data_IF_860855417223
#
_entry.id   IF_860855417223
#
_cell.length_a   1.000
_cell.length_b   1.000
_cell.length_c   1.000
_cell.angle_alpha   90.00
_cell.angle_beta   90.00
_cell.angle_gamma   90.00
#
_symmetry.space_group_name_H-M   'P 1'
#
loop_
_entity.id
_entity.type
_entity.pdbx_description
1 polymer ?
#
# COMPACT_ATOMS: atom_id res chain seq x y z
N UNK A 1 34.67 -23.76 -69.61
CA UNK A 1 34.17 -22.16 -69.26
C UNK A 1 33.52 -22.60 -67.96
N UNK A 2 34.57 -21.14 -66.73
CA UNK A 2 34.46 -21.20 -65.43
C UNK A 2 33.34 -20.73 -65.03
N UNK A 3 32.39 -21.08 -63.74
CA UNK A 3 31.44 -20.20 -63.90
C UNK A 3 32.05 -19.08 -62.51
N UNK A 4 31.05 -17.97 -62.55
CA UNK A 4 31.31 -16.89 -61.96
C UNK A 4 31.15 -17.09 -60.35
N UNK A 5 31.92 -16.19 -59.34
CA UNK A 5 32.18 -16.48 -58.53
C UNK A 5 30.18 -15.66 -57.45
N UNK A 6 29.88 -16.09 -56.71
CA UNK A 6 29.03 -15.68 -55.78
C UNK A 6 29.34 -14.59 -54.65
N UNK A 7 28.90 -13.31 -54.76
CA UNK A 7 29.39 -12.35 -54.02
C UNK A 7 28.11 -12.79 -52.77
N UNK A 8 29.10 -13.49 -51.04
CA UNK A 8 27.97 -13.09 -50.03
C UNK A 8 28.20 -11.97 -49.58
N UNK A 9 26.61 -11.24 -49.64
CA UNK A 9 26.11 -10.29 -48.65
C UNK A 9 26.00 -11.00 -46.97
N UNK A 10 27.48 -10.52 -46.13
CA UNK A 10 27.29 -10.19 -44.93
C UNK A 10 26.23 -9.39 -44.46
N UNK A 11 25.39 -9.91 -43.67
CA UNK A 11 23.75 -9.32 -42.71
C UNK A 11 24.99 -8.15 -41.95
N UNK A 12 24.82 -6.73 -42.08
CA UNK A 12 24.96 -5.06 -41.35
C UNK A 12 24.44 -5.83 -39.98
N UNK A 13 25.79 -5.76 -39.00
CA UNK A 13 25.10 -5.84 -37.40
C UNK A 13 24.33 -4.66 -37.48
N UNK A 14 23.06 -4.72 -36.71
CA UNK A 14 22.36 -3.61 -36.60
C UNK A 14 23.06 -3.82 -35.23
N UNK A 15 23.36 -2.30 -34.69
CA UNK A 15 23.57 -1.64 -33.80
C UNK A 15 22.68 -1.81 -32.51
N UNK A 16 22.59 -2.98 -31.54
CA UNK A 16 21.70 -2.93 -30.53
C UNK A 16 21.21 -1.63 -30.02
N UNK A 17 19.81 -1.11 -29.70
CA UNK A 17 19.47 -0.53 -29.24
C UNK A 17 19.82 -0.61 -28.17
N UNK A 18 20.45 0.00 -27.02
CA UNK A 18 20.64 -0.41 -25.83
C UNK A 18 19.38 0.27 -24.78
N UNK A 19 18.27 -0.85 -24.31
CA UNK A 19 17.16 -0.87 -23.78
C UNK A 19 17.72 -0.13 -22.24
N UNK A 20 17.51 1.21 -21.72
CA UNK A 20 17.36 1.58 -20.83
C UNK A 20 16.00 1.11 -19.67
N UNK A 21 16.83 0.19 -19.10
CA UNK A 21 15.73 -0.36 -18.29
C UNK A 21 16.14 -0.43 -16.24
N UNK A 22 15.23 -0.45 -15.77
CA UNK A 22 15.58 -0.12 -14.39
C UNK A 22 14.44 -1.30 -13.30
N UNK A 23 14.96 -2.04 -12.57
CA UNK A 23 14.20 -2.52 -11.75
C UNK A 23 14.09 -1.67 -10.34
N UNK A 24 12.49 -1.76 -9.71
CA UNK A 24 11.98 -0.98 -8.62
C UNK A 24 11.71 -2.10 -7.91
N UNK A 25 11.60 -1.97 -6.73
CA UNK A 25 11.53 -2.99 -4.84
C UNK A 25 10.39 -2.48 -4.48
N UNK A 26 9.75 -1.30 -5.00
CA UNK A 26 8.68 -1.12 -4.25
C UNK A 26 9.46 0.50 -2.97
N UNK A 27 10.75 0.35 -2.62
CA UNK A 27 11.28 1.26 -2.03
C UNK A 27 12.30 2.47 -2.96
N UNK A 28 12.52 2.06 -4.23
CA UNK A 28 13.60 2.72 -4.71
C UNK A 28 12.73 3.82 -6.01
N UNK A 29 12.87 4.83 -6.48
CA UNK A 29 12.51 6.12 -7.27
C UNK A 29 13.50 7.06 -7.62
N UNK A 30 13.12 7.14 -8.69
CA UNK A 30 14.01 8.04 -9.57
C UNK A 30 13.39 9.78 -9.37
N UNK A 31 14.47 10.78 -9.13
CA UNK A 31 13.69 12.11 -8.96
C UNK A 31 14.53 12.92 -9.66
N UNK A 32 13.80 13.82 -10.40
CA UNK A 32 14.39 14.30 -11.66
C UNK A 32 13.99 16.33 -10.71
N UNK A 33 15.17 17.24 -10.92
CA UNK A 33 14.87 18.16 -10.76
C UNK A 33 14.35 19.42 -11.38
N UNK A 34 13.41 20.16 -11.79
CA UNK A 34 12.67 21.00 -12.64
C UNK A 34 12.90 22.41 -12.32
N UNK A 35 13.21 22.47 -11.19
CA UNK A 35 13.61 23.80 -10.76
C UNK A 35 14.23 24.97 -11.32
N UNK A 36 15.13 24.39 -12.37
CA UNK A 36 15.79 25.09 -13.25
C UNK A 36 15.54 25.42 -14.22
N UNK A 37 14.85 24.50 -14.65
CA UNK A 37 13.70 24.55 -16.21
C UNK A 37 12.48 23.67 -15.63
N UNK A 38 11.69 24.44 -15.58
CA UNK A 38 10.44 24.20 -15.29
C UNK A 38 9.72 23.78 -16.64
N UNK A 39 9.03 22.25 -16.70
CA UNK A 39 7.88 22.00 -17.64
C UNK A 39 6.96 23.32 -17.63
N UNK A 40 6.84 23.69 -18.45
CA UNK A 40 5.72 24.55 -19.26
C UNK A 40 5.46 23.83 -20.86
N UNK A 41 4.17 23.59 -20.65
CA UNK A 41 3.94 22.63 -22.19
C UNK A 41 2.30 22.80 -22.30
N UNK A 42 2.05 23.11 -23.34
CA UNK A 42 0.47 23.19 -24.20
C UNK A 42 0.27 21.33 -24.90
N UNK A 43 1.83 21.05 -25.37
CA UNK A 43 1.29 19.85 -25.81
C UNK A 43 2.63 18.92 -25.43
N UNK A 44 2.27 17.67 -25.12
CA UNK A 44 3.33 17.06 -24.91
C UNK A 44 3.18 15.45 -24.86
N UNK A 45 4.27 14.28 -25.06
CA UNK A 45 4.32 12.75 -25.42
C UNK A 45 4.95 12.49 -24.23
N UNK A 46 4.60 11.17 -23.11
CA UNK A 46 4.96 10.80 -22.35
C UNK A 46 5.11 8.83 -22.91
N UNK A 47 6.51 8.48 -23.11
CA UNK A 47 6.24 6.98 -23.26
C UNK A 47 7.06 6.26 -22.20
N UNK A 48 6.37 4.97 -21.85
CA UNK A 48 7.34 3.86 -21.22
C UNK A 48 6.47 2.68 -21.59
N UNK A 49 7.32 1.42 -20.96
CA UNK A 49 7.20 0.26 -20.75
C UNK A 49 7.12 -0.50 -19.63
N UNK A 50 6.05 -1.14 -18.98
CA UNK A 50 6.21 -1.63 -17.90
C UNK A 50 6.12 -2.81 -17.55
N UNK A 51 6.72 -3.47 -16.30
CA UNK A 51 6.37 -5.32 -16.23
C UNK A 51 6.43 -5.52 -15.04
N UNK A 52 4.87 -6.18 -14.34
CA UNK A 52 4.94 -6.18 -13.00
C UNK A 52 4.07 -6.99 -12.69
N UNK A 53 4.29 -7.77 -11.79
CA UNK A 53 3.21 -8.60 -10.90
C UNK A 53 2.15 -8.10 -10.07
N UNK A 54 2.42 -6.62 -9.48
CA UNK A 54 1.57 -5.70 -8.59
C UNK A 54 0.39 -5.05 -9.03
N UNK A 55 -0.58 -5.20 -8.37
CA UNK A 55 -2.06 -4.22 -9.17
C UNK A 55 -1.75 -3.06 -9.04
N UNK A 56 -1.22 -2.54 -8.14
CA UNK A 56 -0.84 -1.13 -7.29
C UNK A 56 0.40 -1.21 -7.87
N UNK A 57 0.98 0.53 -7.94
CA UNK A 57 1.72 1.33 -7.96
C UNK A 57 2.22 2.20 -9.07
N UNK A 58 2.77 3.57 -8.56
CA UNK A 58 3.32 4.58 -9.23
C UNK A 58 4.03 4.13 -10.57
N UNK A 59 3.85 4.80 -11.65
CA UNK A 59 5.41 4.75 -12.50
C UNK A 59 5.59 5.62 -12.99
N UNK A 60 4.75 6.96 -12.35
CA UNK A 60 5.61 8.81 -12.49
C UNK A 60 4.66 9.36 -11.99
N UNK A 61 5.23 10.69 -11.56
CA UNK A 61 4.36 12.05 -11.22
C UNK A 61 5.25 13.17 -11.45
N UNK A 62 4.84 14.23 -11.83
CA UNK A 62 5.34 15.42 -11.94
C UNK A 62 4.23 16.60 -11.25
N UNK A 63 4.18 17.63 -10.66
CA UNK A 63 3.64 18.82 -10.81
C UNK A 63 3.05 19.08 -8.74
N UNK A 64 2.80 19.64 -8.56
CA UNK A 64 2.22 20.22 -7.27
C UNK A 64 0.52 20.84 -7.11
N UNK A 65 0.29 21.28 -6.42
CA UNK A 65 -1.08 21.36 -5.97
C UNK A 65 -2.12 21.27 -6.91
N UNK A 66 -2.68 21.77 -8.41
CA UNK A 66 -3.60 21.97 -9.33
C UNK A 66 -2.98 21.42 -10.61
N UNK A 67 -1.44 21.53 -10.96
CA UNK A 67 -0.91 21.42 -12.20
C UNK A 67 -0.38 20.37 -12.12
N UNK A 68 -0.54 18.96 -12.64
CA UNK A 68 -0.11 17.62 -12.23
C UNK A 68 -0.28 16.43 -13.53
N UNK A 69 0.83 15.86 -13.49
CA UNK A 69 0.45 14.85 -14.51
C UNK A 69 0.53 13.77 -13.39
N UNK A 70 -0.03 12.45 -13.59
CA UNK A 70 0.04 11.14 -12.88
C UNK A 70 -0.13 10.11 -13.50
N UNK A 71 0.84 9.17 -13.46
CA UNK A 71 0.33 7.46 -14.39
C UNK A 71 0.76 5.95 -13.20
N UNK A 72 -0.13 5.60 -13.09
CA UNK A 72 -0.05 4.78 -12.46
C UNK A 72 -0.72 3.25 -12.85
N UNK A 73 -0.60 2.10 -12.23
CA UNK A 73 -1.51 0.90 -12.08
C UNK A 73 -2.56 1.05 -11.13
N UNK A 74 -3.28 0.98 -11.35
CA UNK A 74 -4.53 0.83 -9.85
C UNK A 74 -5.86 -0.42 -10.45
N UNK A 75 -5.63 -1.08 -9.08
CA UNK A 75 -6.40 -2.30 -9.36
C UNK A 75 -5.93 -3.12 -10.62
N UNK A 76 -4.96 -3.05 -11.15
CA UNK A 76 -4.25 -3.72 -12.16
C UNK A 76 -4.85 -3.00 -13.53
N UNK A 77 -5.16 -2.10 -13.34
CA UNK A 77 -5.95 -1.40 -14.84
C UNK A 77 -4.56 -0.04 -14.92
N UNK A 78 -4.34 0.60 -16.05
CA UNK A 78 -3.76 1.63 -16.09
C UNK A 78 -4.30 2.81 -15.96
N UNK A 79 -4.06 3.75 -15.03
CA UNK A 79 -4.20 4.73 -14.66
C UNK A 79 -3.75 6.25 -14.56
N UNK A 80 -4.36 7.33 -15.61
CA UNK A 80 -3.92 8.54 -15.87
C UNK A 80 -5.02 9.58 -15.39
N UNK A 81 -3.94 10.59 -14.06
CA UNK A 81 -4.69 11.59 -14.54
C UNK A 81 -3.91 13.01 -14.73
N UNK A 82 -4.61 13.76 -15.00
CA UNK A 82 -3.70 14.68 -15.92
C UNK A 82 -4.75 16.17 -14.86
N UNK A 83 -3.89 17.05 -14.35
CA UNK A 83 -4.70 18.64 -14.09
C UNK A 83 -3.72 19.85 -14.21
N UNK A 84 -4.43 20.87 -15.03
CA UNK A 84 -3.79 21.98 -15.56
C UNK A 84 -4.38 23.30 -14.74
N UNK A 85 -4.80 23.22 -13.80
CA UNK A 85 -5.02 24.33 -12.94
C UNK A 85 -6.66 24.42 -12.33
N UNK A 86 -7.53 24.07 -13.66
CA UNK A 86 -8.78 23.78 -13.12
C UNK A 86 -10.16 22.59 -13.53
N UNK A 87 -9.19 21.47 -13.41
CA UNK A 87 -10.06 20.10 -13.17
C UNK A 87 -9.47 19.45 -14.13
N UNK A 88 -9.58 18.07 -13.34
CA UNK A 88 -8.72 16.86 -13.96
C UNK A 88 -8.95 16.24 -15.01
N UNK A 89 -8.66 15.26 -15.95
CA UNK A 89 -8.69 14.58 -16.63
C UNK A 89 -8.35 13.19 -16.24
N UNK A 90 -9.37 12.32 -15.78
CA UNK A 90 -9.12 10.92 -15.27
C UNK A 90 -9.58 9.93 -16.23
N UNK A 91 -8.90 9.03 -16.76
CA UNK A 91 -8.51 7.76 -17.72
C UNK A 91 -8.39 6.74 -16.52
N UNK A 92 -9.15 5.40 -16.97
CA UNK A 92 -8.63 3.86 -16.48
C UNK A 92 -8.63 3.27 -17.73
N UNK A 93 -7.85 2.62 -18.07
CA UNK A 93 -7.78 1.68 -19.44
C UNK A 93 -7.17 0.50 -18.85
N UNK A 94 -8.46 -0.43 -18.78
CA UNK A 94 -8.56 -2.04 -18.68
C UNK A 94 -8.08 -2.80 -19.63
N UNK A 95 -7.64 -3.79 -19.50
CA UNK A 95 -7.05 -4.86 -19.81
C UNK A 95 -8.16 -5.69 -20.90
N UNK A 96 -8.71 -5.76 -22.05
CA UNK A 96 -10.18 -6.41 -22.49
C UNK A 96 -9.56 -8.05 -22.43
N UNK A 97 -8.53 -9.16 -22.47
CA UNK A 97 -8.15 -10.36 -22.49
C UNK A 97 -7.09 -10.32 -21.50
N UNK A 98 -6.79 -10.91 -20.87
CA UNK A 98 -5.50 -11.17 -19.49
C UNK A 98 -5.73 -10.08 -18.54
N UNK A 99 -4.59 -9.68 -18.18
CA UNK A 99 -3.74 -8.93 -17.10
C UNK A 99 -3.40 -7.87 -17.29
N UNK A 100 -2.74 -6.51 -16.97
CA UNK A 100 -1.55 -6.15 -17.49
C UNK A 100 -0.73 -6.40 -16.44
N UNK A 101 -0.86 -6.96 -14.78
CA UNK A 101 -0.11 -7.37 -13.85
C UNK A 101 0.38 -8.88 -14.12
N UNK A 102 0.38 -9.18 -15.54
CA UNK A 102 0.44 -10.40 -16.10
C UNK A 102 2.22 -11.14 -15.94
N UNK A 103 3.04 -9.97 -15.66
CA UNK A 103 5.05 -9.62 -15.71
C UNK A 103 5.08 -9.93 -17.24
N UNK A 104 4.47 -9.62 -18.14
CA UNK A 104 4.79 -9.06 -19.46
C UNK A 104 5.14 -7.90 -20.05
N UNK A 105 5.49 -7.58 -20.97
CA UNK A 105 6.25 -5.80 -20.82
C UNK A 105 4.82 -5.46 -21.38
N UNK A 106 4.27 -4.53 -21.04
CA UNK A 106 3.19 -3.72 -21.70
C UNK A 106 3.99 -2.16 -22.25
N UNK A 107 3.29 -1.48 -23.33
CA UNK A 107 3.58 -0.14 -23.88
C UNK A 107 2.80 1.13 -23.71
N UNK A 108 3.14 1.87 -22.59
CA UNK A 108 2.05 2.98 -22.27
C UNK A 108 2.53 4.43 -22.93
N UNK A 109 1.84 4.85 -23.81
CA UNK A 109 1.67 6.56 -24.49
C UNK A 109 0.74 6.97 -24.18
N UNK A 110 0.97 8.44 -23.78
CA UNK A 110 0.33 9.42 -23.43
C UNK A 110 0.32 10.77 -24.47
N UNK A 111 -0.82 11.24 -25.24
CA UNK A 111 -0.28 12.17 -25.68
C UNK A 111 -1.57 13.24 -25.38
N UNK A 112 -0.86 14.86 -25.32
CA UNK A 112 -1.61 15.76 -24.79
C UNK A 112 -1.63 17.30 -26.07
N UNK A 113 -2.52 17.32 -26.47
CA UNK A 113 -2.41 18.34 -27.51
C UNK A 113 -3.37 19.71 -27.14
N UNK A 114 -2.80 20.57 -26.31
CA UNK A 114 -4.06 22.01 -25.45
C UNK A 114 -4.58 20.73 -24.15
N UNK A 115 -6.01 20.64 -24.25
CA UNK A 115 -7.03 20.07 -23.74
C UNK A 115 -7.37 18.09 -23.59
N UNK A 116 -6.66 18.28 -25.45
CA UNK A 116 -7.13 16.86 -24.98
C UNK A 116 -6.08 16.05 -25.28
N UNK A 117 -6.31 14.74 -24.47
CA UNK A 117 -5.61 13.39 -23.88
C UNK A 117 -6.02 12.47 -24.15
N UNK A 118 -5.00 12.02 -24.89
CA UNK A 118 -5.01 10.19 -25.65
C UNK A 118 -4.30 9.39 -24.79
N UNK A 119 -4.75 8.42 -23.72
CA UNK A 119 -3.65 7.55 -23.51
C UNK A 119 -3.83 6.12 -24.60
N UNK A 120 -3.25 5.49 -24.79
CA UNK A 120 -3.00 3.76 -25.51
C UNK A 120 -2.10 3.13 -24.71
N UNK A 121 -2.30 1.55 -23.79
CA UNK A 121 -1.61 0.27 -24.04
C UNK A 121 -1.73 -0.14 -24.97
N UNK A 122 -0.32 -0.85 -25.22
CA UNK A 122 0.04 -1.81 -26.15
C UNK A 122 -0.38 -0.90 -27.71
N UNK A 123 -0.94 -0.06 -27.98
CA UNK A 123 -1.28 0.49 -28.97
C UNK A 123 -2.45 0.21 -29.52
N UNK A 124 -2.88 -0.52 -28.85
CA UNK A 124 -4.73 -1.37 -29.26
C UNK A 124 -5.59 -0.45 -28.25
N UNK A 125 -5.52 -0.13 -27.22
CA UNK A 125 -6.46 0.10 -26.05
C UNK A 125 -5.85 1.37 -25.97
N UNK A 126 -7.22 2.62 -26.61
CA UNK A 126 -7.24 3.72 -26.17
C UNK A 126 -8.16 4.48 -25.71
N UNK A 127 -7.92 5.44 -25.08
CA UNK A 127 -8.51 6.30 -24.94
C UNK A 127 -8.76 7.84 -24.88
N UNK A 128 -9.46 8.70 -25.42
CA UNK A 128 -9.46 9.87 -25.46
C UNK A 128 -10.66 10.66 -24.80
N UNK A 129 -10.15 11.87 -23.95
CA UNK A 129 -10.77 12.93 -23.70
C UNK A 129 -10.12 14.26 -23.16
N UNK A 130 -10.77 15.00 -22.57
CA UNK A 130 -10.21 16.33 -22.52
C UNK A 130 -10.07 16.43 -20.41
N UNK A 131 -9.20 17.42 -20.63
CA UNK A 131 -9.04 18.46 -18.71
C UNK A 131 -10.23 19.51 -19.01
N UNK A 132 -10.20 19.81 -17.19
CA UNK A 132 -11.81 20.53 -17.48
C UNK A 132 -11.16 21.99 -17.96
N UNK A 133 -12.65 22.84 -17.88
CA UNK A 133 -12.85 24.54 -18.46
C UNK A 133 -11.29 24.90 -19.06
N UNK A 134 -10.89 26.32 -19.21
CA UNK A 134 -10.06 26.15 -20.25
C UNK A 134 -8.37 26.13 -19.93
N UNK A 135 -8.24 26.37 -19.47
CA UNK A 135 -6.93 26.03 -18.93
C UNK A 135 -6.28 24.67 -19.95
N UNK A 136 -5.05 25.08 -20.80
CA UNK A 136 -3.97 24.36 -21.39
C UNK A 136 -2.79 24.06 -21.54
N UNK A 137 -2.10 24.74 -20.45
CA UNK A 137 -0.38 24.49 -20.35
C UNK A 137 -0.66 24.12 -18.67
N UNK A 138 0.77 22.93 -18.82
CA UNK A 138 0.67 22.28 -17.78
C UNK A 138 1.95 23.00 -17.72
N UNK A 139 2.07 23.53 -15.57
CA UNK A 139 3.51 24.37 -14.95
C UNK A 139 3.88 23.08 -14.19
N UNK A 140 5.20 22.49 -14.41
CA UNK A 140 6.19 22.24 -13.11
C UNK A 140 7.19 22.38 -12.71
N UNK A 141 7.79 23.04 -11.85
CA UNK A 141 9.27 23.71 -11.27
C UNK A 141 9.38 22.63 -10.35
N UNK A 142 9.40 21.90 -10.29
CA UNK A 142 9.34 21.22 -8.69
C UNK A 142 10.46 19.40 -9.26
N UNK A 143 9.51 18.45 -9.02
CA UNK A 143 10.50 17.51 -9.00
C UNK A 143 9.35 16.27 -10.70
N UNK A 144 10.17 15.56 -10.97
CA UNK A 144 9.98 14.47 -11.53
C UNK A 144 10.75 13.35 -11.18
N UNK A 145 8.84 12.60 -10.55
CA UNK A 145 9.48 11.31 -10.02
C UNK A 145 9.33 9.74 -10.76
N UNK A 146 9.95 9.33 -10.90
CA UNK A 146 9.35 7.62 -11.85
C UNK A 146 9.58 6.28 -10.44
N UNK A 147 8.90 5.24 -10.70
CA UNK A 147 9.01 4.46 -10.17
C UNK A 147 8.22 4.67 -8.37
N UNK A 148 8.12 5.63 -8.18
CA UNK A 148 7.91 5.57 -6.41
C UNK A 148 8.24 7.02 -5.74
N UNK A 149 7.89 7.89 -4.85
CA UNK A 149 8.15 8.59 -4.21
C UNK A 149 8.41 8.79 -2.84
N UNK A 150 8.66 9.82 -2.09
CA UNK A 150 8.90 9.75 -0.46
C UNK A 150 7.75 9.05 -0.05
N UNK A 151 6.60 9.86 -0.50
CA UNK A 151 5.46 9.67 -0.08
C UNK A 151 4.46 9.76 -1.11
N UNK A 152 3.62 8.64 -1.87
CA UNK A 152 2.75 8.25 -2.97
C UNK A 152 1.79 8.55 -3.10
N UNK A 153 1.25 8.52 -1.66
CA UNK A 153 -0.48 9.10 -0.90
C UNK A 153 -0.25 10.72 -1.19
N UNK A 154 0.73 11.54 -0.88
CA UNK A 154 0.53 12.85 -0.73
C UNK A 154 0.75 13.31 -2.35
N UNK A 155 1.57 12.85 -3.38
CA UNK A 155 0.56 13.22 -4.77
C UNK A 155 -0.43 13.47 -5.21
N UNK A 156 -0.87 14.93 -5.95
CA UNK A 156 -2.20 15.62 -6.31
C UNK A 156 -2.35 14.26 -7.07
N UNK A 157 -3.68 13.90 -6.91
CA UNK A 157 -4.23 13.28 -8.02
C UNK A 157 -3.66 12.04 -8.04
N UNK A 158 -3.42 11.80 -7.08
CA UNK A 158 -2.17 10.08 -7.17
C UNK A 158 -3.63 9.16 -6.65
N UNK A 159 -4.48 7.88 -7.57
CA UNK A 159 -5.16 7.10 -7.42
C UNK A 159 -5.01 5.93 -6.35
N UNK A 160 -3.36 5.85 -6.51
CA UNK A 160 -3.06 4.77 -5.78
C UNK A 160 -1.82 4.95 -4.25
N UNK A 161 -1.27 4.50 -3.45
CA UNK A 161 -0.43 5.03 -2.35
C UNK A 161 1.01 4.31 -2.40
N UNK A 162 0.68 3.31 -3.25
CA UNK A 162 1.76 1.98 -3.25
C UNK A 162 3.17 3.14 -4.22
N UNK A 163 4.38 2.71 -3.83
CA UNK A 163 5.43 2.85 -5.12
C UNK A 163 5.79 1.51 -6.12
N UNK A 164 6.29 1.71 -7.06
CA UNK A 164 6.59 0.50 -7.90
C UNK A 164 7.34 -0.38 -7.80
N UNK A 165 6.60 -1.91 -8.31
CA UNK A 165 7.39 -2.91 -7.92
C UNK A 165 7.49 -3.88 -9.21
N UNK A 166 8.96 -3.69 -10.18
CA UNK A 166 8.70 -4.27 -11.27
C UNK A 166 10.01 -3.62 -11.85
N UNK A 167 9.71 -3.82 -13.59
CA UNK A 167 10.66 -2.83 -14.06
C UNK A 167 9.86 -1.96 -15.11
N UNK A 168 10.57 -0.58 -15.18
CA UNK A 168 10.35 0.06 -16.21
C UNK A 168 10.95 0.35 -16.98
N UNK A 169 11.12 0.72 -18.52
CA UNK A 169 12.61 0.95 -19.33
C UNK A 169 11.82 2.38 -20.17
N UNK A 170 12.58 2.86 -21.07
CA UNK A 170 12.40 4.05 -22.14
C UNK A 170 11.43 5.11 -21.36
N UNK A 171 11.44 5.16 -19.72
CA UNK A 171 10.60 6.13 -19.61
C UNK A 171 11.01 7.85 -20.25
N UNK A 172 10.15 8.63 -20.83
CA UNK A 172 10.32 9.65 -21.58
C UNK A 172 9.37 10.69 -21.52
N UNK A 173 9.41 11.65 -21.32
CA UNK A 173 9.10 12.76 -21.59
C UNK A 173 9.16 13.53 -22.73
N UNK A 174 8.42 14.48 -23.47
CA UNK A 174 9.13 15.45 -24.10
C UNK A 174 7.80 16.42 -24.68
N UNK A 175 7.92 17.82 -24.46
CA UNK A 175 7.20 18.39 -25.70
C UNK A 175 8.12 19.00 -26.57
N UNK A 176 8.00 20.30 -26.78
CA UNK A 176 8.25 20.84 -28.11
C UNK A 176 10.08 21.60 -27.49
N UNK A 177 9.80 22.02 -26.70
CA UNK A 177 11.40 22.31 -25.71
C UNK A 177 12.60 21.87 -25.81
N UNK A 178 11.71 20.94 -25.16
CA UNK A 178 12.28 19.85 -24.20
C UNK A 178 12.24 18.03 -24.36
N UNK A 179 13.30 17.57 -24.25
CA UNK A 179 13.15 15.94 -24.21
C UNK A 179 13.77 15.38 -23.10
N UNK A 180 13.09 14.80 -21.92
CA UNK A 180 13.59 14.35 -20.92
C UNK A 180 13.78 12.49 -20.61
N UNK A 181 14.72 12.13 -21.35
CA UNK A 181 14.96 10.47 -21.50
C UNK A 181 15.17 9.76 -20.18
N UNK A 182 14.12 10.29 -18.79
CA UNK A 182 14.50 10.06 -17.27
C UNK A 182 15.15 8.16 -17.24
N UNK A 183 14.73 7.36 -18.24
CA UNK A 183 15.40 6.15 -17.86
C UNK A 183 17.29 6.30 -18.06
N UNK A 184 17.60 6.60 -19.47
CA UNK A 184 18.72 7.16 -19.51
C UNK A 184 19.49 8.08 -18.83
N UNK A 185 19.20 9.24 -18.16
CA UNK A 185 19.27 10.30 -17.26
C UNK A 185 19.84 9.70 -15.89
N UNK A 186 18.70 8.21 -15.37
CA UNK A 186 19.32 7.57 -14.20
C UNK A 186 20.56 6.91 -14.44
N UNK A 187 20.39 6.10 -15.50
CA UNK A 187 21.87 5.01 -15.92
C UNK A 187 22.77 5.92 -16.32
N UNK A 188 23.10 7.45 -16.83
CA UNK A 188 24.24 8.16 -17.42
C UNK A 188 24.73 8.91 -15.80
N UNK A 189 24.00 8.78 -14.77
CA UNK A 189 24.15 10.13 -13.72
C UNK A 189 23.73 11.42 -13.82
N UNK A 190 22.40 11.81 -14.81
CA UNK A 190 22.40 13.39 -14.93
C UNK A 190 22.89 14.09 -13.61
N UNK A 191 23.37 15.57 -13.62
CA UNK A 191 23.31 16.34 -12.40
C UNK A 191 22.06 16.57 -11.33
N UNK A 192 21.22 16.89 -12.60
CA UNK A 192 19.82 16.95 -11.78
C UNK A 192 18.92 15.35 -11.69
N UNK A 193 19.42 14.43 -11.86
CA UNK A 193 19.00 13.10 -11.64
C UNK A 193 19.56 12.28 -10.53
N UNK A 194 18.31 12.29 -9.16
CA UNK A 194 18.93 11.85 -7.94
C UNK A 194 17.95 10.62 -8.24
N UNK A 195 19.18 9.28 -7.56
CA UNK A 195 18.53 8.12 -7.95
C UNK A 195 18.44 7.66 -6.12
N UNK A 196 17.03 7.53 -6.11
CA UNK A 196 17.01 6.75 -4.55
C UNK A 196 16.72 5.17 -4.12
N UNK A 197 17.22 4.82 -3.38
CA UNK A 197 17.73 3.67 -2.96
C UNK A 197 18.86 2.69 -4.04
N UNK A 198 18.77 1.29 -3.70
CA UNK A 198 19.59 0.54 -4.59
C UNK A 198 18.74 0.07 -5.91
N UNK A 199 18.63 0.76 -6.95
CA UNK A 199 18.37 0.56 -8.68
C UNK A 199 19.08 -0.69 -9.18
N UNK A 200 18.98 -1.69 -9.93
CA UNK A 200 19.35 -2.39 -10.79
C UNK A 200 18.99 -2.15 -11.96
N UNK A 201 20.17 -1.43 -12.82
CA UNK A 201 20.04 -0.65 -14.37
C UNK A 201 19.87 -1.96 -15.03
N UNK A 202 19.02 -3.27 -14.93
CA UNK A 202 18.52 -4.39 -15.78
C UNK A 202 17.18 -4.58 -15.36
N UNK A 203 16.42 -5.68 -16.11
CA UNK A 203 15.02 -6.06 -15.74
C UNK A 203 15.38 -7.59 -14.64
N UNK A 204 15.71 -7.41 -13.46
CA UNK A 204 15.23 -8.39 -12.81
C UNK A 204 13.85 -8.97 -12.57
N UNK A 205 13.88 -10.42 -12.02
CA UNK A 205 12.86 -10.78 -11.36
C UNK A 205 12.59 -10.13 -10.26
N UNK A 206 11.28 -9.25 -9.82
CA UNK A 206 11.11 -8.73 -9.09
C UNK A 206 9.93 -10.29 -8.04
N UNK A 207 10.27 -11.09 -6.80
CA UNK A 207 9.32 -11.79 -6.73
C UNK A 207 8.12 -10.90 -5.85
N UNK A 208 6.80 -11.64 -6.16
CA UNK A 208 5.72 -11.07 -5.09
C UNK A 208 6.34 -11.28 -3.93
N UNK A 209 6.04 -9.91 -3.09
CA UNK A 209 6.48 -10.69 -1.00
C UNK A 209 5.44 -11.50 -0.54
N UNK A 210 6.88 -12.47 -0.68
CA UNK A 210 5.87 -13.64 0.37
C UNK A 210 5.14 -13.77 1.10
N UNK A 211 3.82 -14.37 1.35
CA UNK A 211 3.22 -13.91 2.90
C UNK A 211 3.49 -14.98 3.53
N UNK A 212 3.34 -14.17 4.38
CA UNK A 212 3.68 -14.77 6.44
C UNK A 212 1.76 -15.72 6.67
N UNK A 213 1.91 -16.37 7.52
CA UNK A 213 0.84 -16.81 8.42
C UNK A 213 1.05 -16.57 9.80
N UNK A 214 0.34 -15.60 10.33
CA UNK A 214 0.34 -15.99 12.03
C UNK A 214 -0.11 -17.37 12.38
N UNK A 215 0.05 -17.90 13.23
CA UNK A 215 -0.30 -19.32 13.53
C UNK A 215 -1.36 -18.96 14.78
N UNK A 216 -0.64 -18.36 15.73
CA UNK A 216 -1.34 -17.89 17.16
C UNK A 216 -1.60 -16.67 17.27
N UNK A 217 -2.52 -15.92 18.26
CA UNK A 217 -2.93 -14.74 18.83
C UNK A 217 -1.87 -14.07 19.18
N UNK A 218 -0.95 -14.82 19.80
CA UNK A 218 0.13 -13.94 20.75
C UNK A 218 1.43 -13.93 19.51
N UNK A 219 1.42 -14.09 18.18
CA UNK A 219 2.11 -13.70 17.43
C UNK A 219 2.89 -12.24 16.77
N UNK A 220 3.40 -12.23 16.74
CA UNK A 220 3.21 -10.58 16.27
C UNK A 220 4.90 -10.38 15.11
N UNK A 221 4.97 -9.05 14.82
CA UNK A 221 5.77 -8.76 14.44
C UNK A 221 6.32 -7.43 14.66
N UNK A 222 7.32 -6.48 14.75
CA UNK A 222 8.14 -5.30 15.34
C UNK A 222 8.26 -4.76 13.58
N UNK A 223 7.39 -3.55 13.53
CA UNK A 223 7.80 -2.57 12.18
C UNK A 223 8.45 -1.19 12.84
N UNK A 224 9.17 -0.68 12.23
CA UNK A 224 10.01 0.82 12.38
C UNK A 224 8.79 1.69 12.90
N UNK A 225 8.78 2.92 13.99
CA UNK A 225 7.56 3.42 13.76
C UNK A 225 7.59 4.41 12.84
N UNK A 226 6.05 4.60 12.57
CA UNK A 226 5.11 4.91 11.11
C UNK A 226 5.41 6.55 11.88
N UNK A 227 6.06 7.24 11.47
CA UNK A 227 6.21 8.86 10.92
C UNK A 227 4.97 9.54 10.28
N UNK A 228 3.97 9.18 10.44
CA UNK A 228 2.68 10.04 9.75
C UNK A 228 2.30 10.97 10.45
N UNK A 229 2.81 12.78 10.63
CA UNK A 229 2.35 13.22 11.56
C UNK A 229 1.06 13.88 10.83
N UNK A 230 1.13 14.32 9.72
CA UNK A 230 -0.29 14.89 8.89
C UNK A 230 -0.78 14.12 8.23
N UNK A 231 -0.31 13.74 7.47
CA UNK A 231 -0.04 12.79 6.17
C UNK A 231 0.30 11.17 6.21
N UNK A 232 -0.27 10.17 5.91
CA UNK A 232 0.62 8.77 5.47
C UNK A 232 -0.32 8.01 5.48
N UNK A 233 0.30 7.11 4.97
CA UNK A 233 -0.76 5.84 4.23
C UNK A 233 -0.21 4.27 5.06
N UNK A 234 -1.08 3.43 4.94
CA UNK A 234 -0.72 1.96 5.31
C UNK A 234 -1.44 0.79 4.10
N UNK A 235 -0.94 0.31 3.26
CA UNK A 235 -2.03 -0.69 2.54
C UNK A 235 -1.37 -2.16 2.85
N UNK A 236 -2.15 -2.96 2.66
CA UNK A 236 -1.48 -4.46 2.77
C UNK A 236 -3.29 -5.60 2.23
N UNK A 237 -2.41 -7.02 2.68
CA UNK A 237 -3.71 -7.80 2.15
C UNK A 237 -3.58 -8.53 3.29
N UNK A 238 -4.77 -9.38 3.78
CA UNK A 238 -5.15 -9.86 4.83
C UNK A 238 -6.32 -10.89 3.96
N UNK A 239 -5.80 -12.13 4.56
CA UNK A 239 -6.56 -13.55 4.94
C UNK A 239 -6.77 -14.18 6.30
N UNK A 240 -8.14 -14.22 6.39
CA UNK A 240 -8.49 -15.05 7.29
C UNK A 240 -9.95 -15.79 7.48
N UNK A 241 -10.38 -16.74 8.72
CA UNK A 241 -11.47 -17.02 9.15
C UNK A 241 -12.01 -16.91 10.48
N UNK A 242 -10.46 -16.26 10.98
CA UNK A 242 -11.02 -15.85 12.67
C UNK A 242 -11.87 -14.59 12.31
N UNK A 243 -13.04 -14.44 13.44
CA UNK A 243 -13.66 -13.28 13.61
C UNK A 243 -13.17 -12.33 14.68
N UNK A 244 -12.20 -12.26 15.14
CA UNK A 244 -11.61 -11.25 15.63
C UNK A 244 -10.17 -11.41 15.53
N UNK A 245 -9.39 -10.10 15.87
CA UNK A 245 -7.97 -10.06 15.72
C UNK A 245 -7.11 -8.99 15.49
N UNK A 246 -6.25 -8.28 16.36
CA UNK A 246 -5.59 -7.29 16.36
C UNK A 246 -4.71 -7.11 15.42
N UNK A 247 -5.05 -6.35 13.83
CA UNK A 247 -4.61 -6.29 12.71
C UNK A 247 -2.75 -5.14 12.82
N UNK A 248 -3.27 -4.16 13.32
CA UNK A 248 -2.05 -3.43 12.77
C UNK A 248 -2.58 -2.32 14.32
N UNK A 249 -1.25 -2.07 15.61
CA UNK A 249 -1.21 -1.53 16.67
C UNK A 249 -0.36 -0.27 16.54
N UNK A 250 0.00 1.04 16.83
CA UNK A 250 1.00 1.70 17.87
C UNK A 250 -0.10 2.91 18.30
N UNK A 251 0.90 3.49 19.34
CA UNK A 251 0.74 4.52 20.10
C UNK A 251 1.76 5.64 20.81
N UNK A 252 1.54 6.51 21.08
CA UNK A 252 2.20 7.96 21.33
C UNK A 252 2.60 7.80 22.77
N UNK A 253 2.99 8.90 23.38
CA UNK A 253 3.54 8.93 24.67
C UNK A 253 2.53 9.26 25.49
N UNK A 254 1.99 8.79 26.62
CA UNK A 254 1.57 9.04 27.72
C UNK A 254 1.19 11.03 27.75
N UNK A 255 0.07 11.47 27.41
CA UNK A 255 -0.04 13.09 27.73
C UNK A 255 -1.00 12.77 28.84
N UNK A 256 -0.35 13.06 29.84
CA UNK A 256 -0.64 13.68 30.79
C UNK A 256 -2.16 14.79 31.18
N UNK A 257 -2.96 14.40 31.25
CA UNK A 257 -4.02 15.65 31.08
C UNK A 257 -4.03 15.81 32.50
N UNK A 258 -4.91 17.49 33.27
CA UNK A 258 -5.51 17.56 34.77
C UNK A 258 -6.66 17.26 34.61
N UNK A 259 -6.81 16.19 35.42
CA UNK A 259 -7.95 16.11 35.76
C UNK A 259 -9.19 17.50 35.62
N UNK A 260 -9.96 17.16 34.60
CA UNK A 260 -11.04 17.95 34.43
C UNK A 260 -12.12 17.19 36.09
N UNK A 261 -12.13 18.04 36.86
CA UNK A 261 -13.48 17.27 37.60
C UNK A 261 -12.66 15.72 38.51
N UNK A 262 -12.45 15.78 39.84
CA UNK A 262 -11.60 14.78 40.43
C UNK A 262 -12.63 13.29 41.24
N UNK A 263 -13.36 12.66 40.02
CA UNK A 263 -13.94 11.87 39.82
C UNK A 263 -14.27 10.62 39.06
N UNK A 264 -13.45 10.63 37.67
CA UNK A 264 -12.95 10.14 36.87
C UNK A 264 -11.59 9.05 36.95
N UNK A 265 -10.92 7.76 36.96
CA UNK A 265 -10.23 7.42 37.17
C UNK A 265 -8.64 7.66 35.89
N UNK A 266 -7.77 8.68 36.79
CA UNK A 266 -6.43 8.47 35.68
C UNK A 266 -6.53 7.66 34.63
N UNK A 267 -6.98 7.74 33.44
CA UNK A 267 -7.25 6.79 32.41
C UNK A 267 -5.80 7.78 31.29
N UNK A 268 -4.71 7.00 31.13
CA UNK A 268 -3.27 7.55 30.75
C UNK A 268 -3.84 7.55 28.96
N UNK A 269 -4.24 8.92 28.56
CA UNK A 269 -4.35 9.18 27.37
C UNK A 269 -3.76 9.01 26.28
N UNK A 270 -3.18 8.47 25.59
CA UNK A 270 -2.26 8.55 24.31
C UNK A 270 -2.88 8.95 23.10
N UNK A 271 -2.08 9.44 21.87
CA UNK A 271 -2.29 9.35 20.46
C UNK A 271 -2.38 7.79 20.39
N UNK A 272 -3.02 7.21 19.35
CA UNK A 272 -3.02 5.90 18.61
C UNK A 272 -3.67 5.85 17.19
N UNK A 273 -2.82 4.55 17.33
CA UNK A 273 -3.51 4.03 16.05
C UNK A 273 -4.10 2.91 15.41
N UNK A 274 -5.17 2.20 15.32
CA UNK A 274 -5.06 0.77 15.39
C UNK A 274 -6.04 0.01 14.15
N UNK A 275 -5.74 -1.03 13.42
CA UNK A 275 -6.95 -1.75 13.00
C UNK A 275 -7.42 -3.06 13.48
N UNK A 276 -8.64 -3.17 13.46
CA UNK A 276 -9.06 -4.27 14.42
C UNK A 276 -9.75 -5.20 13.26
N UNK A 277 -10.10 -6.32 13.81
CA UNK A 277 -11.49 -7.05 13.46
C UNK A 277 -12.47 -7.79 14.76
N UNK A 278 -13.59 -7.57 14.42
CA UNK A 278 -14.11 -8.02 15.41
C UNK A 278 -15.54 -8.49 14.89
N UNK A 279 -16.20 -9.41 15.43
CA UNK A 279 -17.08 -9.79 14.63
C UNK A 279 -16.82 -10.52 12.82
N UNK A 280 -15.93 -10.58 13.00
CA UNK A 280 -15.63 -11.02 10.88
C UNK A 280 -15.88 -9.20 10.42
N UNK A 281 -15.52 -8.24 10.99
CA UNK A 281 -16.04 -6.36 10.49
C UNK A 281 -14.57 -6.31 10.78
N UNK A 282 -13.79 -5.24 10.05
CA UNK A 282 -12.77 -4.60 9.80
C UNK A 282 -13.05 -3.27 10.13
N UNK A 283 -12.33 -2.71 11.31
CA UNK A 283 -12.62 -1.27 12.27
C UNK A 283 -11.39 -0.83 11.85
N UNK A 284 -11.20 0.91 11.27
CA UNK A 284 -10.03 1.93 11.79
C UNK A 284 -10.51 2.50 13.08
N UNK A 285 -9.66 2.67 14.12
CA UNK A 285 -9.59 3.21 15.20
C UNK A 285 -8.43 4.26 15.22
N UNK A 286 -8.19 5.64 15.66
CA UNK A 286 -7.71 6.51 15.39
C UNK A 286 -8.05 7.56 16.82
N UNK A 287 -7.05 7.71 17.53
CA UNK A 287 -6.50 9.44 18.69
C UNK A 287 -5.68 10.45 17.76
N UNK A 288 -6.39 11.30 17.74
CA UNK A 288 -5.05 12.00 17.67
C UNK A 288 -4.66 13.42 18.93
N UNK A 289 -5.19 12.88 20.10
CA UNK A 289 -5.64 13.67 21.19
C UNK A 289 -6.87 14.50 21.34
N UNK A 290 -8.14 14.46 20.45
CA UNK A 290 -9.53 14.87 20.56
C UNK A 290 -10.55 13.94 21.07
N UNK A 291 -10.04 12.54 21.08
CA UNK A 291 -11.10 11.87 21.00
C UNK A 291 -11.19 10.81 19.64
N UNK A 292 -11.36 9.44 20.25
CA UNK A 292 -11.51 8.38 19.30
C UNK A 292 -12.43 8.24 18.06
N UNK A 293 -11.99 7.98 17.04
CA UNK A 293 -12.92 7.91 15.93
C UNK A 293 -12.66 6.48 15.91
N UNK A 294 -13.82 5.47 15.93
CA UNK A 294 -13.92 3.97 15.14
C UNK A 294 -14.55 3.41 14.01
N UNK A 295 -14.57 3.47 12.77
CA UNK A 295 -14.46 3.66 11.87
C UNK A 295 -14.62 2.41 11.41
N UNK A 296 -16.20 1.77 10.94
CA UNK A 296 -16.06 0.09 10.59
C UNK A 296 -15.91 0.48 8.95
N UNK A 297 -14.47 -0.28 8.60
CA UNK A 297 -13.63 -0.01 7.03
C UNK A 297 -15.20 -0.61 5.51
N UNK A 298 -16.01 -1.41 5.77
CA UNK A 298 -16.90 -2.36 5.28
C UNK A 298 -18.18 -2.64 5.61
N UNK A 299 -19.31 -2.10 5.39
CA UNK A 299 -20.28 -2.65 5.84
C UNK A 299 -20.90 -5.06 5.72
N UNK A 300 -19.71 -4.96 5.63
CA UNK A 300 -19.60 -6.78 5.23
C UNK A 300 -18.61 -7.34 6.23
N UNK A 301 -19.00 -8.66 6.61
CA UNK A 301 -17.84 -9.64 7.06
C UNK A 301 -16.57 -10.02 6.11
N UNK A 302 -15.52 -9.54 6.46
CA UNK A 302 -14.14 -9.72 5.33
C UNK A 302 -13.58 -11.19 6.19
N UNK A 303 -14.36 -11.94 6.83
CA UNK A 303 -13.26 -13.26 7.34
C UNK A 303 -13.75 -14.38 6.98
N UNK A 304 -14.25 -14.80 5.25
CA UNK A 304 -14.89 -15.90 4.29
C UNK A 304 -13.54 -16.84 3.80
N UNK A 305 -12.09 -15.98 4.47
CA UNK A 305 -11.09 -16.56 3.88
C UNK A 305 -10.18 -16.50 2.53
N UNK A 306 -11.15 -15.14 2.02
CA UNK A 306 -10.40 -14.82 0.54
C UNK A 306 -9.88 -13.53 0.81
N UNK A 307 -8.58 -13.50 -0.03
CA UNK A 307 -7.93 -12.06 0.14
C UNK A 307 -8.50 -10.88 0.12
N UNK A 308 -8.23 -9.76 0.99
CA UNK A 308 -8.71 -8.64 0.99
C UNK A 308 -7.43 -7.69 0.88
N UNK A 309 -7.39 -6.61 0.51
CA UNK A 309 -6.45 -5.12 0.19
C UNK A 309 -7.47 -4.49 0.94
N UNK A 310 -6.29 -3.87 1.71
CA UNK A 310 -6.56 -2.83 2.77
C UNK A 310 -6.08 -1.67 2.24
N UNK A 311 -6.56 -0.38 2.20
CA UNK A 311 -5.36 0.94 1.92
C UNK A 311 -5.97 2.18 2.81
N UNK A 312 -5.56 2.21 3.83
CA UNK A 312 -5.54 3.55 4.79
C UNK A 312 -4.98 4.93 4.23
N UNK A 313 -5.32 5.31 4.13
CA UNK A 313 -4.83 7.13 3.95
C UNK A 313 -5.36 8.29 5.05
N UNK A 314 -4.58 8.93 5.01
CA UNK A 314 -4.63 9.99 5.94
C UNK A 314 -4.04 11.07 5.24
N UNK A 315 -4.89 12.17 4.69
CA UNK A 315 -4.59 12.94 3.88
C UNK A 315 -4.64 14.23 4.16
N UNK A 316 -5.08 14.78 5.32
CA UNK A 316 -5.47 15.65 6.43
C UNK A 316 -7.11 16.35 6.26
N UNK A 317 -6.79 17.29 6.85
CA UNK A 317 -8.70 17.57 6.91
C UNK A 317 -8.91 18.26 5.62
N UNK A 318 -9.58 18.02 4.41
CA UNK A 318 -9.89 18.26 3.28
C UNK A 318 -10.61 19.23 3.48
N UNK A 319 -10.58 20.63 3.60
CA UNK A 319 -11.09 21.93 3.53
C UNK A 319 -12.85 22.20 2.72
N UNK A 320 -12.51 20.77 1.27
CA UNK A 320 -14.25 21.06 0.92
C UNK A 320 -14.92 19.84 1.38
N UNK A 321 -14.30 18.65 2.17
CA UNK A 321 -15.14 17.71 2.19
C UNK A 321 -15.70 17.30 3.71
N UNK A 322 -14.62 18.21 4.47
CA UNK A 322 -14.35 18.16 5.74
C UNK A 322 -13.63 16.46 6.52
N UNK A 323 -13.50 15.30 5.64
CA UNK A 323 -12.79 14.29 5.32
C UNK A 323 -11.74 14.11 5.85
N UNK A 324 -10.78 13.67 6.43
CA UNK A 324 -9.61 13.18 7.01
C UNK A 324 -8.62 12.37 6.39
N UNK A 325 -9.50 11.37 6.10
CA UNK A 325 -8.58 10.66 5.17
C UNK A 325 -9.98 9.60 5.11
N UNK A 326 -9.30 8.39 4.49
CA UNK A 326 -9.89 7.28 3.58
C UNK A 326 -9.33 5.78 4.55
N UNK A 327 -10.42 5.48 4.39
CA UNK A 327 -9.57 3.13 4.85
C UNK A 327 -10.64 3.06 3.58
N UNK A 328 -9.64 1.90 2.42
CA UNK A 328 -10.83 1.08 1.50
C UNK A 328 -10.63 -0.63 1.55
N UNK A 329 -11.80 -1.36 1.40
CA UNK A 329 -11.48 -2.31 1.29
C UNK A 329 -11.82 -3.08 -0.05
N UNK A 330 -10.49 -3.63 -0.73
CA UNK A 330 -10.29 -3.98 -2.15
C UNK A 330 -10.68 -2.42 -2.97
N UNK A 331 -11.70 -1.66 -3.17
CA UNK A 331 -12.07 -0.63 -4.02
C UNK A 331 -13.14 0.60 -3.37
N UNK A 332 -13.94 -0.81 -2.55
CA UNK A 332 -14.76 -0.15 -1.72
C UNK A 332 -13.50 1.07 -0.66
N UNK A 333 -14.27 2.55 -0.71
CA UNK A 333 -13.65 3.65 0.19
C UNK A 333 -14.81 3.89 0.77
N UNK A 334 -14.24 4.07 2.20
CA UNK A 334 -14.95 4.35 3.46
C UNK A 334 -14.47 5.77 3.90
N UNK A 335 -14.92 7.09 4.05
CA UNK A 335 -14.13 8.26 4.73
C UNK A 335 -14.31 8.19 6.43
N UNK A 336 -13.42 8.89 6.49
CA UNK A 336 -13.68 8.87 7.95
C UNK A 336 -13.49 10.65 8.61
N UNK A 337 -13.82 10.70 9.90
CA UNK A 337 -13.23 12.52 10.24
C UNK A 337 -13.28 11.75 11.58
N UNK A 338 -11.93 12.33 12.12
CA UNK A 338 -11.68 12.33 13.66
C UNK A 338 -12.59 13.76 14.56
N UNK A 339 -12.87 13.47 15.63
CA UNK A 339 -12.95 14.53 16.37
C UNK A 339 -12.32 15.33 16.96
N UNK A 340 -12.73 16.91 16.96
CA UNK A 340 -11.90 17.58 17.30
C UNK A 340 -11.19 18.47 16.46
N UNK A 341 -10.03 19.43 16.99
CA UNK A 341 -9.47 19.56 16.14
C UNK A 341 -7.70 19.46 15.64
N UNK A 342 -7.61 18.12 16.29
CA UNK A 342 -6.53 17.92 16.13
C UNK A 342 -5.55 17.25 14.76
N UNK A 343 -5.50 17.46 13.84
CA UNK A 343 -4.86 16.68 13.13
C UNK A 343 -3.78 15.91 12.92
N UNK A 344 -2.94 16.06 14.10
CA UNK A 344 -1.56 15.56 14.20
C UNK A 344 -2.02 14.11 15.13
N UNK A 345 -0.96 12.90 14.39
CA UNK A 345 -0.75 11.82 15.22
C UNK A 345 0.89 11.49 15.39
N UNK A 346 0.69 12.06 16.29
CA UNK A 346 1.74 11.72 17.34
C UNK A 346 2.56 10.28 17.82
N UNK A 347 2.79 9.45 16.83
CA UNK A 347 3.44 8.21 17.67
C UNK A 347 4.43 7.67 18.01
N UNK A 348 5.02 7.12 18.90
CA UNK A 348 5.78 7.07 19.39
C UNK A 348 6.42 5.74 19.38
N UNK A 349 6.07 4.54 19.82
CA UNK A 349 6.35 3.32 20.18
C UNK A 349 6.36 2.63 18.19
N UNK A 350 6.67 1.71 18.40
CA UNK A 350 7.17 0.78 16.84
C UNK A 350 5.19 0.52 16.25
N UNK A 351 5.62 0.36 15.36
CA UNK A 351 4.43 -0.52 14.94
C UNK A 351 4.14 -1.86 14.94
N UNK A 352 3.24 -2.30 15.46
CA UNK A 352 3.54 -3.97 15.81
C UNK A 352 1.90 -4.09 14.86
N UNK A 353 2.28 -5.52 14.01
CA UNK A 353 1.54 -6.43 13.17
C UNK A 353 1.32 -7.91 13.54
N UNK A 354 0.35 -8.09 13.76
CA UNK A 354 -0.53 -9.42 14.13
C UNK A 354 -1.05 -9.71 15.21
N UNK A 355 -0.11 -9.13 16.45
CA UNK A 355 -0.79 -8.99 17.75
C UNK A 355 0.31 -8.05 18.64
N UNK A 356 0.24 -8.52 19.55
CA UNK A 356 1.14 -7.52 21.35
C UNK A 356 1.59 -8.03 21.62
N UNK A 357 2.98 -8.13 22.24
CA UNK A 357 3.73 -8.54 23.24
C UNK A 357 2.99 -8.37 24.67
N UNK A 358 2.54 -9.16 25.36
CA UNK A 358 1.90 -9.62 26.96
C UNK A 358 2.97 -8.58 28.00
N UNK A 359 3.81 -8.74 28.01
CA UNK A 359 4.66 -7.91 29.05
C UNK A 359 5.35 -6.73 29.01
N UNK A 360 4.94 -5.91 27.83
CA UNK A 360 6.16 -4.67 27.40
C UNK A 360 5.62 -3.71 28.53
N UNK A 361 6.89 -3.15 29.01
CA UNK A 361 6.91 -2.10 29.96
C UNK A 361 6.82 -1.17 29.19
N UNK A 362 5.94 -0.08 29.01
CA UNK A 362 5.55 1.15 28.80
C UNK A 362 4.88 1.18 27.60
N UNK A 363 4.02 -0.34 27.15
CA UNK A 363 2.54 -0.52 26.51
C UNK A 363 1.69 -0.10 26.75
N UNK A 364 1.00 0.83 26.65
CA UNK A 364 -0.56 1.59 26.75
C UNK A 364 -1.60 0.81 26.03
N UNK A 365 -2.42 0.60 26.17
CA UNK A 365 -3.91 -0.32 25.66
C UNK A 365 -5.22 0.84 26.01
N UNK A 366 -5.31 1.31 24.99
CA UNK A 366 -6.81 2.28 24.85
C UNK A 366 -7.54 1.52 24.53
N UNK A 367 -9.01 2.02 25.77
CA UNK A 367 -10.18 1.30 26.00
C UNK A 367 -11.16 0.88 25.20
N UNK A 368 -10.80 1.75 23.80
CA UNK A 368 -11.01 2.01 22.53
C UNK A 368 -10.92 0.91 21.73
N UNK A 369 -10.29 0.22 21.71
CA UNK A 369 -9.39 -1.08 20.81
C UNK A 369 -9.38 -1.87 21.85
N UNK A 370 -11.00 -3.12 21.63
CA UNK A 370 -11.08 -3.96 22.30
C UNK A 370 -10.39 -5.12 22.43
N UNK A 371 -9.70 -5.24 20.91
CA UNK A 371 -9.07 -6.66 20.33
C UNK A 371 -7.98 -6.65 21.08
N UNK A 372 -6.96 -5.57 21.66
CA UNK A 372 -6.10 -5.33 22.57
C UNK A 372 -6.09 -5.96 23.92
N UNK A 373 -7.16 -5.47 25.23
CA UNK A 373 -7.71 -5.91 25.78
C UNK A 373 -8.29 -7.11 26.22
N UNK A 374 -8.49 -7.87 25.05
CA UNK A 374 -9.34 -9.38 25.34
C UNK A 374 -8.40 -10.04 24.90
N UNK A 375 -6.68 -9.77 24.60
CA UNK A 375 -5.95 -10.61 23.95
C UNK A 375 -6.35 -11.15 22.51
N UNK A 376 -7.42 -10.72 21.63
CA UNK A 376 -7.64 -11.02 20.32
C UNK A 376 -6.40 -10.69 19.19
N UNK A 377 -5.09 -11.24 19.36
CA UNK A 377 -4.24 -11.21 18.37
C UNK A 377 -4.78 -11.77 17.13
N UNK A 378 -4.31 -11.35 15.98
CA UNK A 378 -4.60 -11.60 14.30
C UNK A 378 -3.91 -12.76 14.04
N UNK A 379 -4.98 -14.40 13.78
CA UNK A 379 -4.25 -15.46 13.04
C UNK A 379 -4.72 -15.66 11.87
N UNK A 380 -4.00 -15.54 10.58
CA UNK A 380 -4.60 -15.20 9.70
C UNK A 380 -3.03 -15.44 8.35
N UNK A 381 -3.30 -14.16 7.61
CA UNK A 381 -2.23 -14.20 6.57
C UNK A 381 -2.06 -13.30 6.31
N UNK A 382 -1.10 -12.19 5.99
CA UNK A 382 -0.48 -10.86 5.74
C UNK A 382 -0.03 -10.79 4.64
N UNK A 383 0.27 -9.95 3.81
CA UNK A 383 1.20 -9.42 2.57
C UNK A 383 0.78 -8.39 2.10
N UNK A 384 2.16 -7.63 1.13
CA UNK A 384 2.03 -6.94 0.10
C UNK A 384 2.22 -5.80 1.28
N UNK A 385 2.88 -5.32 2.42
CA UNK A 385 2.68 -4.65 3.40
C UNK A 385 3.52 -3.45 2.69
N UNK A 386 2.73 -2.36 2.47
CA UNK A 386 3.20 -0.52 2.21
C UNK A 386 2.99 -0.25 3.04
N UNK A 387 3.82 0.84 3.54
CA UNK A 387 4.34 2.39 4.29
C UNK A 387 4.64 3.47 3.98
N UNK A 388 3.75 4.35 3.79
CA UNK A 388 3.85 5.34 3.19
C UNK A 388 4.53 5.39 2.03
N UNK A 389 3.51 4.12 1.01
CA UNK A 389 4.28 3.93 -0.09
C UNK A 389 5.31 2.96 -0.02
N UNK A 390 6.25 3.23 0.80
CA UNK A 390 7.30 1.70 0.63
C UNK A 390 7.27 1.01 0.96
N UNK A 391 7.46 -0.01 0.32
CA UNK A 391 7.24 -1.81 0.49
C UNK A 391 7.91 -2.34 1.66
N UNK A 392 7.34 -3.20 2.68
CA UNK A 392 7.84 -4.22 3.65
C UNK A 392 7.91 -5.81 3.65
N UNK A 393 9.22 -6.01 3.23
CA UNK A 393 9.66 -7.40 3.41
C UNK A 393 8.73 -8.36 4.82
N UNK A 394 7.53 -8.14 5.33
CA UNK A 394 7.15 -8.79 6.32
C UNK A 394 7.87 -10.31 6.43
N UNK A 395 8.17 -10.89 5.31
CA UNK A 395 8.87 -12.78 5.64
C UNK A 395 10.68 -12.29 6.37
N UNK A 396 11.30 -11.58 5.74
CA UNK A 396 12.55 -11.64 5.99
C UNK A 396 12.71 -10.43 7.28
N UNK A 397 11.27 -9.69 7.54
CA UNK A 397 11.20 -9.08 9.29
C UNK A 397 10.79 -10.27 10.18
N UNK A 398 10.17 -11.20 10.37
CA UNK A 398 9.73 -12.20 10.96
C UNK A 398 10.96 -13.18 10.85
N UNK A 399 11.82 -13.41 9.99
CA UNK A 399 13.11 -14.35 10.27
C UNK A 399 13.78 -13.36 10.78
N UNK A 400 14.48 -12.25 10.68
CA UNK A 400 15.33 -11.54 11.58
C UNK A 400 14.76 -11.49 12.96
N UNK A 401 13.59 -11.15 13.22
CA UNK A 401 12.80 -10.89 14.62
C UNK A 401 13.19 -12.58 15.30
N UNK A 402 12.98 -13.84 14.51
CA UNK A 402 12.57 -15.14 15.10
C UNK A 402 11.48 -14.79 15.68
N UNK A 403 10.40 -14.33 15.36
CA UNK A 403 8.99 -14.70 16.03
C UNK A 403 8.28 -15.50 15.53
N UNK A 404 7.81 -15.99 16.93
CA UNK A 404 7.41 -16.99 17.20
C UNK A 404 5.78 -16.61 16.31
N UNK A 405 5.14 -18.44 16.22
CA UNK A 405 4.21 -18.85 15.63
C UNK A 405 4.13 -17.89 14.19
N UNK A 406 5.06 -17.33 13.48
CA UNK A 406 5.24 -16.91 11.92
C UNK A 406 5.48 -17.54 11.45
N UNK A 407 4.78 -18.28 10.15
CA UNK A 407 5.10 -19.19 9.29
C UNK A 407 5.57 -18.57 7.83
N UNK A 408 6.88 -18.84 7.13
CA UNK A 408 6.58 -17.93 6.03
C UNK A 408 5.77 -18.20 4.90
N UNK A 409 4.52 -18.66 4.94
CA UNK A 409 3.84 -18.93 3.83
C UNK A 409 2.54 -18.91 4.00
N UNK A 410 1.56 -18.67 3.04
CA UNK A 410 0.38 -19.05 3.51
C UNK A 410 -0.89 -19.83 2.32
N UNK A 411 -1.68 -20.92 3.26
CA UNK A 411 -2.40 -21.86 2.55
C UNK A 411 -3.03 -22.58 3.62
N UNK A 412 -4.42 -22.37 2.89
CA UNK A 412 -5.48 -22.34 3.57
C UNK A 412 -6.04 -23.88 4.12
N UNK A 413 -5.83 -24.87 4.83
CA UNK A 413 -6.16 -26.23 5.23
C UNK A 413 -7.53 -26.63 5.28
N UNK A 414 -7.95 -27.97 4.41
CA UNK A 414 -9.08 -28.33 4.38
C UNK A 414 -9.50 -28.26 6.12
N UNK A 415 -10.66 -28.25 6.42
CA UNK A 415 -10.98 -28.08 7.65
C UNK A 415 -11.28 -29.27 8.13
N UNK A 416 -10.54 -29.87 9.20
CA UNK A 416 -10.12 -30.40 9.94
C UNK A 416 -9.82 -31.19 11.03
N UNK A 417 -9.72 -29.99 11.86
CA UNK A 417 -8.93 -29.59 13.06
C UNK A 417 -9.87 -29.76 14.30
N UNK A 418 -11.20 -29.84 14.29
CA UNK A 418 -12.06 -30.25 14.93
C UNK A 418 -12.74 -31.46 15.11
N UNK A 419 -11.97 -32.62 14.12
CA UNK A 419 -12.46 -34.01 13.97
C UNK A 419 -11.90 -34.83 14.70
N UNK A 420 -10.85 -34.09 15.53
CA UNK A 420 -10.11 -34.72 16.75
C UNK A 420 -11.01 -34.52 18.01
N UNK A 421 -11.82 -33.84 18.28
CA UNK A 421 -12.52 -33.65 19.09
C UNK A 421 -11.81 -33.00 20.32
N UNK A 422 -10.80 -31.91 20.22
CA UNK A 422 -9.72 -31.27 20.89
C UNK A 422 -10.30 -30.83 22.04
N UNK A 423 -11.80 -30.00 22.02
CA UNK A 423 -12.48 -29.75 22.91
C UNK A 423 -12.76 -30.36 24.33
N UNK A 424 -12.43 -30.69 25.73
CA UNK A 424 -12.81 -31.11 26.37
C UNK A 424 -14.07 -30.73 27.06
N UNK A 425 -14.34 -31.40 28.31
CA UNK A 425 -15.67 -30.83 29.48
C UNK A 425 -17.05 -29.99 28.40
N UNK A 426 -17.49 -30.71 27.32
CA UNK A 426 -18.48 -30.01 26.67
C UNK A 426 -18.31 -28.99 25.78
N UNK A 427 -16.82 -28.33 25.85
CA UNK A 427 -16.28 -27.40 24.80
C UNK A 427 -16.48 -27.57 23.37
N UNK A 428 -17.32 -26.21 22.82
CA UNK A 428 -18.12 -26.53 21.57
C UNK A 428 -16.57 -26.07 20.47
N UNK A 429 -16.14 -27.15 19.70
CA UNK A 429 -14.93 -27.07 18.74
C UNK A 429 -15.71 -25.95 17.57
N UNK A 430 -15.39 -24.77 16.92
CA UNK A 430 -14.96 -24.34 15.83
C UNK A 430 -13.64 -24.65 15.07
N UNK A 431 -14.25 -24.59 13.84
CA UNK A 431 -12.67 -24.79 12.56
C UNK A 431 -12.27 -23.33 12.81
N UNK A 432 -11.26 -22.56 12.91
CA UNK A 432 -10.18 -21.43 12.70
C UNK A 432 -9.31 -21.25 11.64
N UNK A 433 -8.10 -20.41 11.36
CA UNK A 433 -7.50 -20.36 10.23
C UNK A 433 -6.13 -21.47 10.83
N UNK A 434 -6.45 -22.47 10.42
CA UNK A 434 -5.67 -23.58 10.61
C UNK A 434 -5.47 -24.39 11.23
N UNK A 435 -6.36 -23.81 12.92
CA UNK A 435 -6.51 -24.24 13.90
C UNK A 435 -7.84 -24.83 14.81
N UNK A 436 -7.99 -25.19 15.85
CA UNK A 436 -8.95 -25.88 16.12
C UNK A 436 -9.52 -24.25 17.61
N UNK A 437 -10.61 -23.60 17.70
CA UNK A 437 -10.92 -23.10 18.80
C UNK A 437 -12.27 -23.79 19.62
N UNK A 438 -11.90 -23.57 20.95
CA UNK A 438 -12.85 -24.06 21.65
C UNK A 438 -13.83 -22.77 22.43
N UNK A 439 -15.17 -22.92 22.39
CA UNK A 439 -16.08 -22.33 23.08
C UNK A 439 -16.06 -22.90 24.58
N UNK A 440 -15.93 -22.25 25.25
CA UNK A 440 -15.80 -23.15 26.90
C UNK A 440 -16.65 -22.60 27.77
N UNK A 441 -17.94 -21.65 27.03
CA UNK A 441 -18.73 -20.96 27.74
C UNK A 441 -19.78 -21.91 28.01
N UNK A 442 -19.91 -21.63 29.51
CA UNK A 442 -21.05 -22.83 29.94
C UNK A 442 -20.53 -24.20 30.49
N UNK A 443 -19.40 -24.24 29.91
CA UNK A 443 -19.09 -25.59 30.62
C UNK A 443 -18.14 -25.80 31.76
N UNK A 444 -17.99 -24.65 32.48
CA UNK A 444 -17.31 -24.59 33.66
C UNK A 444 -15.84 -24.89 34.07
N UNK A 445 -15.45 -24.73 32.50
CA UNK A 445 -14.14 -24.49 32.19
C UNK A 445 -13.44 -23.53 31.23
N UNK A 446 -12.09 -23.65 31.33
CA UNK A 446 -11.04 -22.54 30.69
C UNK A 446 -9.75 -23.22 30.58
N UNK A 447 -9.30 -22.93 28.87
CA UNK A 447 -7.99 -22.83 28.42
C UNK A 447 -8.32 -22.67 27.41
N UNK A 448 -7.38 -23.48 26.69
CA UNK A 448 -7.87 -23.75 24.94
C UNK A 448 -8.50 -24.67 24.31
N UNK A 449 -8.25 -25.68 25.06
CA UNK A 449 -9.14 -27.07 25.07
C UNK A 449 -10.12 -27.38 25.85
N UNK A 450 -10.57 -25.89 27.20
CA UNK A 450 -11.43 -26.22 28.23
C UNK A 450 -10.84 -27.24 29.30
N UNK A 451 -9.73 -27.49 29.54
CA UNK A 451 -8.84 -28.59 30.20
C UNK A 451 -8.86 -28.11 31.53
N UNK A 452 -9.04 -26.66 31.94
CA UNK A 452 -8.64 -26.47 33.46
C UNK A 452 -10.15 -25.85 33.83
N UNK A 453 -10.16 -26.42 35.18
CA UNK A 453 -11.58 -25.69 36.14
C UNK A 453 -12.03 -24.41 36.19
N UNK A 454 -12.82 -23.91 36.67
CA UNK A 454 -12.68 -21.84 36.87
C UNK A 454 -12.92 -21.90 38.11
N UNK A 455 -12.81 -23.42 39.05
CA UNK A 455 -12.86 -23.07 40.68
C UNK A 455 -10.59 -22.86 40.88
N UNK A 456 -10.11 -22.89 40.01
CA UNK A 456 -8.84 -22.78 40.23
C UNK A 456 -8.13 -20.79 39.92
N UNK A 457 -8.97 -20.44 39.71
CA UNK A 457 -8.22 -18.99 39.61
C UNK A 457 -8.88 -18.39 41.24
#
# INVERSE_FOLDING_TARGET
MPRAPFYSHSPVRGTGKEDHVATFKGSEFFCYDLSLNPIQSSSDEITLSFKTLQRNGLMLHTGKSADYVNLALKNGAVSLVINLGSGAFEALVEPVNGKFNDNDWHDVKVTRNLRQVTISVDGILTTTGYTQEDYTMLGSDDFFYVGGSPSTADLPGSPVSNNFMGCLKEVMYKNNDVRLELSRLAKQGDPKMRVHGLVAFKCENVATLDPITFETPESYIVLNKWNAKKTGSISFDFRTTEPNGLLLFSHGKPKQQPAKDGKRPQTLKVDFFAIEMLDGHLYLLLDMGSGTIKAKAVNRKVNDGEWYHVDFQRDGRSAVTQEEGTISINTLRTAYTAPGESEILDLDDNLYLGGLPENKIGLVFPTEVWTALLNYGYVGCIRDLFIDGQSKDVRRLAEMQKAAGVKPSCSKEPPKQCLSNPCQNNGVCREGWNRYVCDCSGSGFLGRSCERGEDVL
#
